data_IF_517415613639
#
_entry.id   IF_517415613639
#
_cell.length_a   1.000
_cell.length_b   1.000
_cell.length_c   1.000
_cell.angle_alpha   90.00
_cell.angle_beta   90.00
_cell.angle_gamma   90.00
#
_symmetry.space_group_name_H-M   'P 1'
#
loop_
_entity.id
_entity.type
_entity.pdbx_description
1 polymer ?
#
# COMPACT_ATOMS: atom_id res chain seq x y z
N UNK A 1 -3.12 26.08 -8.76
CA UNK A 1 -3.74 25.10 -7.70
C UNK A 1 -3.08 23.66 -8.43
N UNK A 2 -2.65 23.35 -9.39
CA UNK A 2 -2.56 22.15 -10.60
C UNK A 2 -0.80 22.06 -9.93
N UNK A 3 -0.09 23.37 -9.99
CA UNK A 3 1.75 23.53 -9.56
C UNK A 3 1.71 23.07 -8.00
N UNK A 4 1.11 23.38 -7.23
CA UNK A 4 0.53 22.86 -5.93
C UNK A 4 0.60 21.72 -5.46
N UNK A 5 -0.16 20.75 -6.31
CA UNK A 5 -0.45 19.42 -6.08
C UNK A 5 1.06 18.71 -6.35
N UNK A 6 1.58 19.45 -7.80
CA UNK A 6 2.60 18.64 -7.93
C UNK A 6 3.79 19.05 -7.06
N UNK A 7 3.84 20.11 -6.58
CA UNK A 7 5.17 20.02 -5.47
C UNK A 7 4.48 19.27 -4.31
N UNK A 8 3.36 19.20 -3.93
CA UNK A 8 3.19 18.45 -2.62
C UNK A 8 2.91 17.05 -2.76
N UNK A 9 3.22 16.30 -4.03
CA UNK A 9 2.87 15.26 -4.01
C UNK A 9 4.11 14.25 -3.43
N UNK A 10 3.58 13.66 -2.25
CA UNK A 10 4.66 12.95 -1.03
C UNK A 10 4.69 11.52 -1.46
N UNK A 11 3.76 10.88 -2.25
CA UNK A 11 3.57 9.22 -1.89
C UNK A 11 4.99 8.49 -3.50
N UNK A 12 4.06 9.26 -4.76
CA UNK A 12 4.68 9.02 -6.17
C UNK A 12 5.17 10.28 -6.86
N UNK A 13 6.21 10.96 -6.48
CA UNK A 13 6.85 11.94 -7.11
C UNK A 13 5.98 12.36 -8.97
N UNK A 14 5.25 13.59 -9.31
CA UNK A 14 4.99 13.68 -10.78
C UNK A 14 6.16 13.81 -11.05
N UNK A 15 6.08 13.18 -12.48
CA UNK A 15 7.06 13.13 -13.50
C UNK A 15 7.71 14.74 -14.46
N UNK A 16 6.27 15.01 -14.79
CA UNK A 16 6.36 15.40 -16.00
C UNK A 16 5.44 16.13 -15.81
N UNK A 17 4.62 17.24 -16.62
CA UNK A 17 3.46 17.39 -17.15
C UNK A 17 2.63 16.78 -17.57
N UNK A 18 3.05 15.91 -18.67
CA UNK A 18 2.13 14.77 -18.92
C UNK A 18 1.73 13.42 -18.20
N UNK A 19 2.49 13.41 -17.00
CA UNK A 19 2.12 12.63 -15.32
C UNK A 19 1.05 13.05 -15.10
N UNK A 20 1.22 15.04 -14.94
CA UNK A 20 -0.32 15.28 -13.82
C UNK A 20 -1.09 15.12 -14.94
N UNK A 21 -0.99 15.54 -16.03
CA UNK A 21 -2.32 15.13 -17.52
C UNK A 21 -3.05 13.97 -17.05
N UNK A 22 -2.18 12.86 -17.08
CA UNK A 22 -2.85 11.88 -16.55
C UNK A 22 -3.60 11.45 -15.35
N UNK A 23 -2.71 11.77 -14.27
CA UNK A 23 -3.27 11.90 -12.94
C UNK A 23 -4.95 12.63 -12.46
N UNK A 24 -4.96 13.22 -13.66
CA UNK A 24 -6.37 13.98 -13.88
C UNK A 24 -7.20 13.81 -14.51
N UNK A 25 -6.88 12.84 -15.88
CA UNK A 25 -7.49 12.27 -16.99
C UNK A 25 -8.32 11.02 -16.74
N UNK A 26 -9.19 10.83 -17.72
CA UNK A 26 -10.18 9.87 -17.53
C UNK A 26 -9.56 8.43 -16.55
N UNK A 27 -10.06 7.77 -15.97
CA UNK A 27 -10.16 6.70 -15.05
C UNK A 27 -9.56 7.63 -13.77
N UNK A 28 -9.67 8.84 -13.41
CA UNK A 28 -8.50 9.58 -12.32
C UNK A 28 -9.67 10.19 -11.67
N UNK A 29 -9.61 10.52 -10.61
CA UNK A 29 -10.42 11.59 -10.14
C UNK A 29 -9.24 12.25 -8.97
N UNK A 30 -8.88 13.26 -8.89
CA UNK A 30 -8.33 13.98 -7.68
C UNK A 30 -9.14 14.88 -7.01
N UNK A 31 -9.15 14.56 -5.87
CA UNK A 31 -9.87 15.41 -5.20
C UNK A 31 -8.65 16.24 -4.27
N UNK A 32 -9.18 17.36 -3.34
CA UNK A 32 -8.44 18.54 -3.03
C UNK A 32 -9.60 18.93 -1.48
N UNK A 33 -8.64 18.97 -0.67
CA UNK A 33 -9.30 19.47 0.70
C UNK A 33 -8.93 21.05 0.84
N UNK A 34 -9.82 22.01 1.02
CA UNK A 34 -8.89 23.13 1.20
C UNK A 34 -10.07 23.75 2.45
N UNK A 35 -9.46 24.56 3.29
CA UNK A 35 -10.43 25.71 3.90
C UNK A 35 -11.05 26.80 3.40
N UNK A 36 -12.32 26.96 3.97
CA UNK A 36 -12.74 27.88 3.36
C UNK A 36 -12.23 29.83 3.43
N UNK A 37 -11.73 29.73 4.35
CA UNK A 37 -10.75 30.98 4.13
C UNK A 37 -9.52 30.65 3.86
N UNK A 38 -8.89 29.56 3.28
CA UNK A 38 -7.63 29.35 2.01
C UNK A 38 -7.70 28.39 1.04
N UNK A 39 -9.42 29.00 0.41
CA UNK A 39 -9.41 28.22 -0.87
C UNK A 39 -8.41 27.52 -1.82
N UNK A 40 -7.60 28.67 -2.12
CA UNK A 40 -6.16 28.40 -2.98
C UNK A 40 -4.74 27.54 -2.48
N UNK A 41 -5.20 26.93 -0.84
CA UNK A 41 -4.11 26.17 -0.80
C UNK A 41 -4.88 24.46 0.08
N UNK A 42 -4.50 23.90 -0.93
CA UNK A 42 -4.74 22.55 -0.69
C UNK A 42 -4.00 22.20 0.62
N UNK A 43 -5.28 21.45 1.60
CA UNK A 43 -4.53 21.36 2.54
C UNK A 43 -4.30 19.37 2.72
N UNK A 44 -5.15 18.93 1.98
CA UNK A 44 -4.95 17.46 1.59
C UNK A 44 -5.24 17.11 0.13
N UNK A 45 -4.54 16.10 -0.57
CA UNK A 45 -4.61 16.09 -1.97
C UNK A 45 -4.55 14.46 -1.78
N UNK A 46 -5.76 14.21 -2.52
CA UNK A 46 -6.05 12.70 -3.09
C UNK A 46 -6.36 12.13 -4.23
N UNK A 47 -5.42 11.01 -4.32
CA UNK A 47 -5.61 10.90 -6.05
C UNK A 47 -6.19 9.70 -5.97
N UNK A 48 -7.06 8.81 -6.92
CA UNK A 48 -7.83 8.47 -6.83
C UNK A 48 -7.79 7.41 -8.38
N UNK A 49 -7.77 6.57 -8.56
CA UNK A 49 -7.79 5.42 -9.70
C UNK A 49 -9.12 5.13 -9.87
N UNK A 50 -9.74 4.99 -11.08
CA UNK A 50 -10.83 3.94 -11.01
C UNK A 50 -10.09 2.80 -11.39
N UNK A 51 -11.15 1.68 -11.58
CA UNK A 51 -10.81 0.25 -11.97
C UNK A 51 -11.98 -0.61 -11.79
N UNK A 52 -11.89 -1.53 -12.23
CA UNK A 52 -12.63 -3.07 -12.68
C UNK A 52 -12.46 -3.58 -11.53
N UNK A 53 -11.38 -4.12 -10.82
CA UNK A 53 -11.01 -4.16 -9.87
C UNK A 53 -9.90 -3.69 -8.93
N UNK A 54 -10.12 -4.42 -7.56
CA UNK A 54 -8.74 -3.80 -6.41
C UNK A 54 -7.27 -4.22 -6.97
N UNK A 55 -6.78 -3.10 -7.39
CA UNK A 55 -5.34 -2.87 -8.17
C UNK A 55 -3.96 -3.95 -6.88
N UNK A 56 -3.23 -4.56 -7.34
CA UNK A 56 -2.34 -5.11 -6.28
C UNK A 56 -0.97 -4.62 -7.03
N UNK A 57 -1.01 -3.51 -7.83
CA UNK A 57 0.34 -2.78 -8.22
C UNK A 57 0.19 -1.72 -8.91
N UNK A 58 1.02 -0.46 -8.82
CA UNK A 58 1.34 0.93 -9.52
C UNK A 58 1.22 0.22 -11.01
N UNK A 59 1.74 -0.60 -11.68
CA UNK A 59 1.49 -0.85 -13.39
C UNK A 59 0.26 -1.59 -13.24
N UNK A 60 -0.59 -2.48 -12.57
CA UNK A 60 -1.95 -2.59 -12.19
C UNK A 60 -2.93 -1.48 -12.87
N UNK A 61 -2.62 -0.36 -11.78
CA UNK A 61 -3.88 0.82 -12.02
C UNK A 61 -3.09 2.07 -13.32
N UNK A 62 -2.58 1.33 -13.84
CA UNK A 62 -2.18 1.86 -15.08
C UNK A 62 -2.45 1.01 -16.51
N UNK A 63 -2.52 -0.20 -16.22
CA UNK A 63 -2.93 -1.47 -17.07
C UNK A 63 -4.98 -0.88 -16.97
N UNK A 64 -5.48 -0.84 -16.01
CA UNK A 64 -6.91 -0.83 -15.32
C UNK A 64 -7.62 0.22 -16.23
N UNK A 65 -6.93 1.54 -16.44
CA UNK A 65 -7.04 2.40 -17.17
C UNK A 65 -7.20 2.02 -18.78
N UNK A 66 -6.05 1.66 -19.11
CA UNK A 66 -6.08 1.06 -20.64
C UNK A 66 -7.13 -0.40 -20.85
N UNK A 67 -7.35 -0.98 -20.19
CA UNK A 67 -8.18 -2.27 -20.08
C UNK A 67 -9.75 -1.46 -20.42
N UNK A 68 -10.07 -0.28 -19.83
CA UNK A 68 -11.48 0.19 -19.27
C UNK A 68 -11.52 1.01 -20.90
N UNK A 69 -10.51 1.80 -21.70
CA UNK A 69 -10.63 2.17 -23.05
C UNK A 69 -10.90 1.80 -24.02
N UNK A 70 -11.09 0.35 -23.83
CA UNK A 70 -10.73 -0.57 -24.89
C UNK A 70 -12.38 -0.73 -25.29
N UNK A 71 -12.83 -0.15 -26.33
CA UNK A 71 -14.12 -0.73 -26.77
C UNK A 71 -14.00 -1.74 -27.59
N UNK A 72 -14.68 -2.96 -26.86
CA UNK A 72 -15.12 -4.44 -26.76
C UNK A 72 -15.95 -4.73 -28.30
N UNK A 73 -16.83 -3.87 -28.58
CA UNK A 73 -17.77 -4.17 -29.99
C UNK A 73 -16.95 -3.52 -31.22
N UNK A 74 -15.62 -2.77 -31.16
CA UNK A 74 -14.68 -2.63 -32.26
C UNK A 74 -14.13 -3.86 -32.65
N UNK A 75 -14.14 -4.48 -33.77
CA UNK A 75 -13.43 -5.50 -34.31
C UNK A 75 -11.82 -4.52 -34.71
N UNK A 76 -10.88 -5.00 -34.23
CA UNK A 76 -9.36 -4.97 -34.27
C UNK A 76 -8.84 -3.71 -34.16
N UNK A 77 -7.68 -3.42 -33.19
CA UNK A 77 -6.67 -3.06 -33.13
C UNK A 77 -6.81 -1.41 -33.71
N UNK A 78 -7.60 -0.64 -33.12
CA UNK A 78 -7.05 0.65 -33.01
C UNK A 78 -7.83 0.93 -31.37
N UNK A 79 -6.49 1.52 -30.78
CA UNK A 79 -6.33 2.16 -29.32
C UNK A 79 -7.07 4.01 -29.60
N UNK A 80 -8.32 3.52 -29.29
CA UNK A 80 -9.52 4.62 -29.20
C UNK A 80 -8.63 5.27 -28.08
N UNK A 81 -8.22 6.47 -28.36
CA UNK A 81 -8.14 7.85 -28.12
C UNK A 81 -9.64 8.76 -27.60
N UNK A 82 -10.22 7.64 -26.60
CA UNK A 82 -11.76 7.85 -26.05
C UNK A 82 -11.23 8.96 -24.77
N UNK A 83 -11.15 10.46 -24.91
CA UNK A 83 -11.24 10.90 -23.88
C UNK A 83 -12.92 10.57 -22.90
N UNK A 84 -13.87 9.91 -23.45
CA UNK A 84 -14.67 9.62 -22.66
C UNK A 84 -14.91 8.04 -22.04
N UNK A 85 -15.41 7.96 -20.31
CA UNK A 85 -14.96 7.15 -19.71
C UNK A 85 -16.63 6.42 -19.58
N UNK A 86 -16.56 4.72 -19.49
CA UNK A 86 -17.53 4.22 -19.26
C UNK A 86 -18.31 3.75 -17.63
N UNK A 87 -18.73 4.78 -17.15
CA UNK A 87 -18.80 4.17 -15.64
C UNK A 87 -19.72 2.77 -15.65
N UNK A 88 -20.01 2.07 -16.85
CA UNK A 88 -20.57 0.95 -15.95
C UNK A 88 -19.51 -0.12 -15.91
N UNK A 89 -17.94 -0.18 -16.09
CA UNK A 89 -16.57 -0.46 -16.03
C UNK A 89 -16.41 -0.47 -14.65
N UNK A 90 -16.36 0.92 -14.37
CA UNK A 90 -15.93 1.10 -12.88
C UNK A 90 -16.65 0.33 -11.60
N UNK A 91 -15.87 -0.30 -11.04
CA UNK A 91 -16.40 -0.92 -10.04
C UNK A 91 -15.63 -0.93 -8.55
N UNK A 92 -14.34 -0.36 -8.92
CA UNK A 92 -13.64 -0.41 -7.95
C UNK A 92 -12.48 1.45 -7.48
N UNK A 93 -12.83 1.74 -6.32
CA UNK A 93 -12.02 3.30 -6.35
C UNK A 93 -10.33 3.17 -5.44
N UNK A 94 -9.17 2.93 -6.31
CA UNK A 94 -7.91 2.74 -5.73
C UNK A 94 -7.58 4.27 -5.20
N UNK A 95 -7.48 4.72 -3.98
CA UNK A 95 -6.61 5.64 -3.20
C UNK A 95 -5.07 5.26 -3.53
N UNK A 96 -4.85 6.12 -4.13
CA UNK A 96 -3.18 5.34 -4.29
C UNK A 96 -2.15 6.80 -4.48
N UNK A 97 -2.40 7.91 -3.67
CA UNK A 97 -1.84 8.84 -3.34
C UNK A 97 -2.65 9.63 -2.40
N UNK A 98 -2.57 10.00 -1.15
CA UNK A 98 -3.09 10.66 -0.03
C UNK A 98 -1.40 11.44 0.86
N UNK A 99 -1.55 13.00 0.21
CA UNK A 99 -0.83 13.84 0.81
C UNK A 99 -1.32 15.28 1.58
N UNK A 100 -0.83 14.89 2.97
CA UNK A 100 -0.97 16.06 3.61
C UNK A 100 0.43 17.18 3.54
N UNK A 101 -0.26 18.11 2.81
CA UNK A 101 0.37 19.70 2.32
C UNK A 101 0.92 20.38 3.64
N UNK A 102 -0.03 20.36 4.52
CA UNK A 102 1.02 21.72 5.82
C UNK A 102 1.34 20.77 7.28
N UNK A 103 2.44 20.61 7.75
CA UNK A 103 2.94 19.50 8.40
C UNK A 103 2.63 20.37 9.37
N UNK A 104 2.27 21.69 9.93
CA UNK A 104 0.69 21.88 11.03
C UNK A 104 0.03 21.55 11.21
N UNK A 105 -0.75 20.91 10.48
CA UNK A 105 -1.80 19.83 10.69
C UNK A 105 -1.95 18.33 11.06
N UNK A 106 -0.31 17.90 11.10
CA UNK A 106 0.20 16.60 11.44
C UNK A 106 -0.97 16.12 12.67
N UNK A 107 -2.02 15.34 12.11
CA UNK A 107 -2.35 14.85 13.86
C UNK A 107 -3.53 14.92 14.02
N UNK A 108 -3.96 15.79 13.10
CA UNK A 108 -5.70 16.61 12.77
C UNK A 108 -6.69 15.51 12.34
N UNK A 109 -7.22 14.88 12.63
CA UNK A 109 -7.99 13.89 12.08
C UNK A 109 -9.17 14.25 10.91
N UNK A 110 -8.69 14.53 9.95
CA UNK A 110 -9.11 14.91 8.71
C UNK A 110 -9.45 13.91 7.80
N UNK A 111 -9.23 13.22 7.96
CA UNK A 111 -9.05 11.24 7.49
C UNK A 111 -10.11 10.98 7.28
N UNK A 112 -10.74 10.79 8.24
CA UNK A 112 -12.58 9.85 8.56
C UNK A 112 -13.18 10.54 7.81
N UNK A 113 -13.64 12.25 7.69
CA UNK A 113 -14.41 12.87 7.04
C UNK A 113 -13.77 13.02 5.38
N UNK A 114 -12.78 12.88 5.12
CA UNK A 114 -11.87 12.88 3.99
C UNK A 114 -12.64 11.65 2.74
N UNK A 115 -12.50 10.61 3.49
CA UNK A 115 -12.71 9.36 2.32
C UNK A 115 -14.15 9.19 2.40
N UNK A 116 -14.77 9.41 3.81
CA UNK A 116 -16.16 9.32 3.42
C UNK A 116 -17.24 10.07 2.77
N UNK A 117 -16.45 11.41 2.42
CA UNK A 117 -17.03 12.23 1.29
C UNK A 117 -16.89 12.09 -0.68
N UNK A 118 -14.95 11.77 -0.45
CA UNK A 118 -14.65 11.07 -1.89
C UNK A 118 -15.72 9.81 -2.17
N UNK A 119 -15.85 9.03 -1.16
CA UNK A 119 -16.26 7.55 -1.10
C UNK A 119 -17.79 8.35 -1.92
N UNK A 120 -18.67 9.39 -1.36
CA UNK A 120 -19.83 9.80 -1.73
C UNK A 120 -19.89 10.54 -2.98
N UNK A 121 -18.69 11.04 -3.42
CA UNK A 121 -18.77 11.75 -4.81
C UNK A 121 -18.65 10.86 -5.75
N UNK A 122 -17.71 9.93 -5.42
CA UNK A 122 -17.84 8.90 -6.46
C UNK A 122 -18.81 7.93 -7.11
N UNK A 123 -19.41 7.39 -5.64
CA UNK A 123 -20.61 6.81 -5.80
C UNK A 123 -22.03 7.38 -6.50
N UNK A 124 -22.13 9.24 -6.77
CA UNK A 124 -22.73 10.06 -7.19
C UNK A 124 -22.59 9.78 -8.72
N UNK A 125 -21.60 9.78 -9.19
CA UNK A 125 -20.84 10.08 -10.48
C UNK A 125 -20.74 8.21 -11.34
N UNK A 126 -20.35 7.42 -10.39
CA UNK A 126 -20.38 6.11 -10.85
C UNK A 126 -20.92 4.88 -9.86
N UNK A 127 -22.44 5.01 -9.93
CA UNK A 127 -23.20 4.31 -9.32
C UNK A 127 -23.48 2.66 -8.91
N UNK A 128 -21.95 2.06 -10.41
CA UNK A 128 -21.81 0.80 -9.48
C UNK A 128 -20.17 0.49 -9.23
N UNK A 129 -19.99 1.67 -8.84
CA UNK A 129 -18.53 1.23 -7.57
C UNK A 129 -18.97 0.89 -5.87
N UNK A 130 -18.38 -0.28 -5.80
CA UNK A 130 -18.76 -0.70 -4.17
C UNK A 130 -17.59 -1.08 -3.93
N UNK A 131 -16.50 -1.26 -4.38
CA UNK A 131 -14.87 -1.27 -3.89
C UNK A 131 -14.10 -0.37 -3.73
N UNK A 132 -13.73 -0.20 -2.54
CA UNK A 132 -12.94 1.44 -2.30
C UNK A 132 -11.86 0.54 -1.38
N UNK A 133 -10.65 0.86 -1.47
CA UNK A 133 -9.41 0.14 -0.82
C UNK A 133 -8.27 1.25 -1.79
N UNK A 134 -6.92 1.57 -0.89
CA UNK A 134 -5.61 2.20 -1.23
C UNK A 134 -4.77 1.12 -1.80
N UNK A 135 -4.21 1.47 -2.73
CA UNK A 135 -2.57 1.11 -2.58
C UNK A 135 -1.63 1.96 -2.14
N UNK A 136 -1.33 1.01 -0.90
CA UNK A 136 -0.48 2.48 0.36
C UNK A 136 0.69 1.74 0.28
N UNK A 137 2.12 2.93 0.15
CA UNK A 137 3.68 2.05 0.80
C UNK A 137 3.74 1.92 2.20
N UNK A 138 5.26 1.35 2.15
CA UNK A 138 5.37 0.57 3.46
C UNK A 138 6.21 1.50 3.73
N UNK A 139 6.28 2.88 4.12
CA UNK A 139 7.65 3.49 4.22
C UNK A 139 9.32 3.38 4.93
N UNK A 140 8.56 2.91 5.90
CA UNK A 140 9.84 2.43 7.28
C UNK A 140 10.18 0.48 7.58
N UNK A 141 9.55 -0.34 6.39
CA UNK A 141 9.86 -1.23 6.77
C UNK A 141 11.35 -1.54 6.51
N UNK A 142 12.09 -1.39 5.17
CA UNK A 142 13.32 -1.64 4.60
C UNK A 142 14.17 -1.42 6.12
N UNK A 143 13.83 -0.08 6.54
CA UNK A 143 14.77 0.48 7.96
C UNK A 143 14.62 -0.89 9.01
N UNK A 144 13.24 -1.42 9.22
CA UNK A 144 13.07 -2.48 10.34
C UNK A 144 13.70 -3.28 9.67
N UNK A 145 13.45 -3.86 9.02
CA UNK A 145 14.14 -4.96 8.38
C UNK A 145 15.36 -5.29 8.34
N UNK A 146 16.24 -4.22 8.08
CA UNK A 146 17.74 -4.24 8.46
C UNK A 146 18.58 -4.27 9.50
N UNK A 147 17.09 -3.68 10.12
CA UNK A 147 17.75 -3.55 12.27
C UNK A 147 17.38 -4.99 12.51
N UNK A 148 16.42 -5.41 12.38
CA UNK A 148 16.22 -6.71 12.50
C UNK A 148 17.21 -8.30 11.75
N UNK A 149 17.79 -7.55 10.68
CA UNK A 149 18.83 -8.86 9.87
C UNK A 149 20.38 -8.62 10.93
N UNK A 150 20.46 -7.54 11.53
CA UNK A 150 21.97 -7.08 11.76
C UNK A 150 21.54 -8.39 13.85
N UNK A 151 20.07 -7.70 14.14
CA UNK A 151 20.20 -8.63 15.16
C UNK A 151 20.20 -10.12 14.81
N UNK A 152 19.51 -11.18 14.20
CA UNK A 152 19.55 -12.17 13.45
C UNK A 152 21.43 -12.16 13.09
N UNK A 153 22.04 -12.07 12.21
CA UNK A 153 23.56 -11.95 12.46
C UNK A 153 24.37 -12.01 13.50
N UNK A 154 24.06 -11.40 14.85
CA UNK A 154 24.28 -11.14 16.23
C UNK A 154 23.75 -12.69 17.08
N UNK A 155 22.87 -13.35 16.47
CA UNK A 155 22.16 -14.43 17.03
C UNK A 155 21.11 -13.70 18.43
N UNK A 156 20.79 -12.73 18.19
CA UNK A 156 19.95 -12.31 19.33
C UNK A 156 18.43 -12.87 18.73
N UNK A 157 18.21 -13.17 17.55
CA UNK A 157 16.55 -13.61 17.11
C UNK A 157 17.05 -14.37 15.58
N UNK A 158 16.09 -15.46 15.78
CA UNK A 158 15.41 -16.04 14.64
C UNK A 158 14.76 -15.82 13.36
N UNK A 159 15.28 -14.90 12.85
CA UNK A 159 14.47 -14.08 11.64
C UNK A 159 13.73 -15.39 10.36
N UNK A 160 14.42 -15.91 10.13
CA UNK A 160 14.19 -16.76 8.48
C UNK A 160 13.60 -17.95 9.49
N UNK A 161 13.15 -18.75 9.34
CA UNK A 161 13.32 -20.88 9.37
C UNK A 161 13.75 -21.29 8.73
N UNK A 162 14.31 -22.45 8.85
CA UNK A 162 15.10 -23.49 8.11
C UNK A 162 15.16 -23.34 6.94
N UNK A 163 13.94 -23.84 6.35
CA UNK A 163 13.32 -23.70 5.43
C UNK A 163 13.41 -22.83 4.22
N UNK A 164 13.65 -21.30 4.74
CA UNK A 164 13.62 -20.34 4.15
C UNK A 164 15.29 -19.79 3.89
N UNK A 165 15.89 -20.44 5.01
CA UNK A 165 18.14 -20.45 5.06
C UNK A 165 18.03 -21.26 4.09
N UNK A 166 17.95 -22.58 3.70
CA UNK A 166 18.13 -23.79 2.38
C UNK A 166 17.73 -23.33 1.45
N UNK A 167 16.58 -22.40 1.35
CA UNK A 167 16.37 -21.64 -0.05
C UNK A 167 17.51 -20.68 -0.46
N UNK A 168 17.36 -19.91 0.38
CA UNK A 168 18.60 -19.05 0.39
C UNK A 168 19.78 -19.15 -0.08
N UNK A 169 20.37 -20.48 0.76
CA UNK A 169 21.82 -20.87 0.43
C UNK A 169 22.09 -21.58 -0.99
N UNK A 170 21.06 -21.46 -1.93
CA UNK A 170 20.97 -21.68 -3.19
C UNK A 170 21.75 -20.75 -4.00
N UNK A 171 21.53 -19.70 -3.64
CA UNK A 171 21.66 -18.41 -4.22
C UNK A 171 23.09 -16.98 -3.31
N UNK A 172 22.71 -17.48 -2.15
CA UNK A 172 24.00 -16.84 -1.50
C UNK A 172 25.09 -17.36 -0.80
N UNK A 173 25.92 -17.01 -0.47
CA UNK A 173 27.03 -17.99 0.22
C UNK A 173 27.16 -18.00 1.35
N UNK A 174 27.16 -19.62 2.07
CA UNK A 174 26.55 -19.91 2.42
C UNK A 174 27.36 -19.44 4.32
N UNK A 175 28.76 -18.64 4.06
CA UNK A 175 29.64 -18.78 5.01
C UNK A 175 29.20 -17.30 5.62
N UNK A 176 28.47 -16.36 4.76
CA UNK A 176 28.37 -15.07 5.19
C UNK A 176 26.74 -14.52 4.52
N UNK A 177 25.90 -15.15 5.02
CA UNK A 177 23.97 -15.19 3.79
C UNK A 177 23.65 -14.66 4.82
N UNK A 178 23.82 -13.87 6.28
CA UNK A 178 23.43 -12.66 6.66
C UNK A 178 23.53 -11.34 6.32
N UNK A 179 25.22 -11.18 5.72
CA UNK A 179 25.78 -10.13 5.51
C UNK A 179 25.71 -9.73 3.73
N UNK A 180 25.41 -11.07 2.94
CA UNK A 180 25.70 -10.99 1.88
C UNK A 180 23.55 -10.91 1.46
N UNK A 181 23.04 -10.91 2.17
CA UNK A 181 21.40 -10.87 2.45
C UNK A 181 20.93 -8.88 2.31
N UNK A 182 21.61 -8.71 3.61
CA UNK A 182 21.72 -7.09 3.64
C UNK A 182 22.01 -6.53 2.27
N UNK A 183 23.46 -7.01 1.80
CA UNK A 183 24.11 -6.30 0.90
C UNK A 183 23.12 -6.23 -0.25
N UNK A 184 22.32 -7.56 -0.55
CA UNK A 184 21.56 -7.93 -1.91
C UNK A 184 20.53 -6.57 -1.85
N UNK A 185 19.81 -6.82 -0.78
CA UNK A 185 18.76 -5.77 -0.07
C UNK A 185 19.14 -4.32 -0.51
N UNK A 186 20.39 -3.94 0.58
CA UNK A 186 20.79 -2.47 0.28
C UNK A 186 20.99 -2.14 -1.29
N UNK A 187 21.63 -3.07 -2.33
CA UNK A 187 21.83 -2.71 -3.89
C UNK A 187 20.67 -2.67 -4.25
N UNK A 188 19.63 -3.69 -3.96
CA UNK A 188 18.49 -4.34 -4.84
C UNK A 188 18.68 -5.00 -6.36
N UNK A 189 19.87 -6.17 -5.95
CA UNK A 189 20.59 -6.84 -7.18
C UNK A 189 19.85 -8.12 -7.50
N UNK A 190 18.67 -8.31 -5.98
CA UNK A 190 17.79 -9.38 -6.68
C UNK A 190 16.99 -9.40 -7.24
N UNK A 191 16.46 -8.39 -7.74
CA UNK A 191 15.40 -7.47 -8.67
C UNK A 191 15.77 -8.05 -10.02
N UNK A 192 16.75 -8.59 -10.32
CA UNK A 192 17.32 -8.91 -11.94
C UNK A 192 17.65 -10.53 -11.91
N UNK A 193 17.36 -11.02 -10.39
CA UNK A 193 17.82 -12.47 -10.46
C UNK A 193 16.51 -13.39 -10.44
N UNK A 194 16.18 -13.76 -11.20
CA UNK A 194 14.55 -14.33 -10.92
C UNK A 194 14.44 -15.81 -10.21
N UNK A 195 15.55 -16.69 -9.86
CA UNK A 195 15.42 -17.88 -8.49
C UNK A 195 15.43 -16.86 -7.19
N UNK A 196 16.66 -15.59 -6.85
CA UNK A 196 16.60 -15.07 -5.38
C UNK A 196 15.49 -14.19 -5.49
N UNK A 197 14.50 -13.68 -6.55
CA UNK A 197 13.33 -12.89 -6.34
C UNK A 197 12.34 -13.56 -5.78
N UNK A 198 12.13 -14.98 -6.47
CA UNK A 198 10.88 -15.91 -5.83
C UNK A 198 11.56 -16.55 -4.51
N UNK A 199 12.66 -17.23 -4.45
CA UNK A 199 13.51 -17.56 -3.18
C UNK A 199 12.82 -16.19 -1.79
N UNK A 200 13.33 -14.59 -1.83
CA UNK A 200 13.02 -13.96 -1.19
C UNK A 200 11.36 -13.40 -0.95
N UNK A 201 10.76 -14.04 -1.55
CA UNK A 201 8.82 -13.64 -1.72
C UNK A 201 7.97 -14.05 -0.56
N UNK A 202 8.47 -14.98 -0.34
CA UNK A 202 8.05 -15.84 1.09
C UNK A 202 8.08 -14.88 2.13
N UNK A 203 9.87 -15.27 2.66
CA UNK A 203 10.13 -14.53 3.87
C UNK A 203 10.03 -13.09 3.63
N UNK A 204 9.93 -12.00 2.98
CA UNK A 204 9.96 -10.87 2.87
C UNK A 204 7.97 -10.50 3.46
N UNK A 205 7.43 -10.99 2.38
CA UNK A 205 5.89 -11.12 3.06
C UNK A 205 5.85 -11.42 4.60
N UNK A 206 6.19 -12.46 4.81
CA UNK A 206 5.64 -12.98 6.20
C UNK A 206 6.47 -12.35 6.73
N UNK A 207 7.75 -11.25 6.45
CA UNK A 207 8.24 -10.16 7.91
C UNK A 207 7.35 -8.64 7.47
N UNK A 208 7.02 -8.65 6.46
CA UNK A 208 6.40 -7.41 6.25
C UNK A 208 4.96 -7.43 7.23
N UNK A 209 4.35 -8.54 6.86
CA UNK A 209 2.92 -8.85 8.05
C UNK A 209 2.58 -8.85 9.15
N UNK A 210 4.10 -9.66 9.64
CA UNK A 210 4.85 -9.33 11.43
C UNK A 210 4.97 -7.90 11.70
N UNK A 211 5.34 -7.41 10.63
CA UNK A 211 6.19 -5.67 10.90
C UNK A 211 4.89 -4.80 10.63
N UNK A 212 3.55 -5.13 10.25
CA UNK A 212 2.25 -4.21 9.86
C UNK A 212 1.41 -4.44 11.01
N UNK A 213 0.98 -6.16 11.37
CA UNK A 213 0.66 -6.93 12.37
C UNK A 213 0.43 -6.78 13.46
N UNK A 214 2.00 -7.01 13.95
CA UNK A 214 2.78 -7.37 15.30
C UNK A 214 3.53 -6.43 16.04
N UNK A 215 3.93 -5.77 15.20
CA UNK A 215 4.88 -4.75 15.43
C UNK A 215 4.46 -3.58 15.58
N UNK A 216 4.57 -3.02 17.60
CA UNK A 216 3.67 -2.14 17.86
C UNK A 216 4.21 -0.95 18.22
N UNK A 217 3.87 0.19 18.48
CA UNK A 217 4.58 1.75 19.19
C UNK A 217 3.05 2.02 19.83
N UNK A 218 3.00 2.06 21.48
CA UNK A 218 1.99 2.42 22.26
C UNK A 218 0.63 1.91 22.31
N UNK A 219 0.94 0.54 21.53
CA UNK A 219 -0.50 -0.17 21.27
C UNK A 219 -1.18 0.21 19.89
N UNK A 220 -0.49 0.87 19.15
CA UNK A 220 -0.98 1.08 17.81
C UNK A 220 0.15 0.76 17.09
N UNK A 221 -0.16 0.13 15.62
CA UNK A 221 0.77 -0.44 14.98
C UNK A 221 1.95 0.83 14.74
N UNK A 222 3.01 0.07 14.32
CA UNK A 222 4.69 0.79 14.35
C UNK A 222 4.57 1.73 13.11
N UNK A 223 3.74 1.03 11.72
CA UNK A 223 3.88 1.80 10.41
C UNK A 223 2.97 3.01 10.84
N UNK A 224 3.34 3.98 10.36
CA UNK A 224 2.43 5.08 10.44
C UNK A 224 1.16 4.87 9.17
N UNK A 225 1.32 4.92 8.05
CA UNK A 225 0.71 4.69 7.18
C UNK A 225 -0.48 3.60 7.35
N UNK A 226 -0.13 2.76 8.00
CA UNK A 226 -1.09 1.92 8.53
C UNK A 226 -1.67 2.35 9.81
N UNK A 227 -1.38 2.98 10.83
CA UNK A 227 -1.68 3.68 11.51
C UNK A 227 -2.88 4.86 11.15
N UNK A 228 -2.51 5.44 9.84
CA UNK A 228 -3.69 6.07 9.19
C UNK A 228 -4.75 5.64 8.74
N UNK A 229 -4.83 4.86 8.40
CA UNK A 229 -6.06 4.03 7.41
C UNK A 229 -6.44 3.24 8.54
N UNK A 230 -5.90 2.13 9.25
CA UNK A 230 -6.51 1.68 10.63
C UNK A 230 -7.74 2.82 11.45
N UNK A 231 -6.83 4.31 11.83
CA UNK A 231 -7.83 5.11 12.47
C UNK A 231 -9.08 5.35 11.39
N UNK A 232 -8.65 5.16 10.68
CA UNK A 232 -9.68 5.39 9.63
C UNK A 232 -10.79 4.89 8.75
N UNK A 233 -11.01 3.56 10.29
CA UNK A 233 -11.70 2.26 9.80
C UNK A 233 -11.55 1.51 8.73
N UNK A 234 -10.40 1.52 7.96
CA UNK A 234 -9.97 0.61 7.09
C UNK A 234 -10.09 -0.91 7.69
N UNK A 235 -9.84 -1.87 6.89
CA UNK A 235 -9.12 -3.47 7.05
C UNK A 235 -7.92 -3.44 5.94
N UNK A 236 -7.19 -3.56 6.95
CA UNK A 236 -5.34 -4.00 6.26
C UNK A 236 -6.04 -5.30 5.58
N UNK A 237 -6.23 -5.30 4.77
CA UNK A 237 -6.65 -6.30 3.64
C UNK A 237 -6.23 -7.32 2.30
N UNK A 238 -4.86 -6.74 2.07
CA UNK A 238 -3.79 -7.62 1.13
C UNK A 238 -2.46 -6.99 0.82
N UNK A 239 -1.54 -7.87 1.39
CA UNK A 239 0.02 -7.74 0.84
C UNK A 239 -0.47 -7.59 -0.37
N UNK A 240 1.25 -6.74 -1.23
CA UNK A 240 1.10 -7.37 -2.84
C UNK A 240 3.01 -6.72 -2.71
N UNK A 241 3.39 -8.32 -3.46
CA UNK A 241 4.61 -8.88 -3.84
C UNK A 241 4.80 -7.72 -5.16
N UNK A 242 5.71 -7.16 -5.18
CA UNK A 242 6.06 -6.26 -6.12
C UNK A 242 5.42 -5.38 -6.91
N UNK A 243 4.53 -4.77 -5.76
CA UNK A 243 3.60 -3.95 -6.34
C UNK A 243 4.34 -2.65 -6.42
N UNK A 244 5.35 -1.86 -6.37
CA UNK A 244 6.34 -1.03 -6.54
C UNK A 244 7.55 -1.07 -6.48
N UNK A 245 8.42 -1.87 -7.88
CA UNK A 245 9.47 -1.84 -8.53
C UNK A 245 10.10 -0.27 -8.78
N UNK A 246 9.82 0.45 -8.46
CA UNK A 246 10.65 2.11 -8.78
C UNK A 246 11.63 2.05 -7.27
N UNK A 247 12.79 2.80 -7.38
CA UNK A 247 13.83 2.71 -6.81
C UNK A 247 12.94 3.44 -5.26
N UNK A 248 12.21 4.17 -5.12
CA UNK A 248 11.52 5.00 -3.79
C UNK A 248 10.75 3.54 -3.48
N UNK A 249 10.08 2.63 -4.19
CA UNK A 249 9.35 1.36 -3.79
C UNK A 249 10.09 0.62 -3.08
N UNK A 250 11.41 0.04 -3.74
CA UNK A 250 12.61 -0.47 -2.89
C UNK A 250 12.98 -0.29 -1.91
N UNK A 251 12.97 0.96 -1.92
CA UNK A 251 14.13 1.52 -0.99
C UNK A 251 12.91 1.36 0.00
N UNK A 252 11.87 1.56 0.39
CA UNK A 252 10.85 1.96 1.30
C UNK A 252 10.48 0.43 2.08
N UNK A 253 10.17 -0.53 1.09
CA UNK A 253 9.71 -2.00 1.52
C UNK A 253 9.58 -3.32 0.80
N UNK A 254 11.01 -2.96 0.20
CA UNK A 254 11.22 -4.53 -1.14
C UNK A 254 10.37 -4.35 -2.14
N UNK A 255 9.65 -3.40 -2.47
CA UNK A 255 8.75 -3.26 -3.46
C UNK A 255 7.70 -3.71 -2.72
N UNK A 256 7.03 -4.55 -1.58
CA UNK A 256 5.71 -4.72 -1.48
C UNK A 256 4.91 -3.65 -0.77
N UNK A 257 3.60 -3.41 -1.14
CA UNK A 257 2.70 -2.07 -0.81
C UNK A 257 1.51 -3.16 -0.14
N UNK A 258 0.39 -2.23 0.13
CA UNK A 258 -0.39 -2.93 1.08
C UNK A 258 -2.28 -2.31 0.53
N UNK A 259 -3.01 -3.03 0.37
CA UNK A 259 -4.09 -2.67 -0.37
C UNK A 259 -4.67 -2.55 1.73
N UNK A 260 -5.27 -0.91 2.18
CA UNK A 260 -6.02 -0.73 2.92
C UNK A 260 -7.85 -1.11 2.45
N UNK A 261 -8.39 -1.41 2.89
CA UNK A 261 -10.14 -2.01 1.98
C UNK A 261 -11.38 -1.14 3.24
N UNK A 262 -11.24 -0.13 2.25
CA UNK A 262 -12.58 0.50 3.16
C UNK A 262 -14.04 -0.38 3.06
N UNK A 263 -14.78 -0.82 4.00
CA UNK A 263 -15.51 -1.43 4.05
C UNK A 263 -17.35 -0.62 4.85
N UNK A 264 -17.81 0.35 4.03
CA UNK A 264 -18.42 1.30 4.32
C UNK A 264 -19.49 0.78 5.71
N UNK A 265 -19.72 0.32 6.08
CA UNK A 265 -20.98 -0.82 6.65
C UNK A 265 -20.09 -0.74 8.29
N UNK A 266 -18.69 -1.04 8.19
CA UNK A 266 -18.11 -1.52 9.50
C UNK A 266 -16.81 -0.37 9.50
N UNK A 267 -16.89 1.17 8.91
CA UNK A 267 -15.68 2.00 8.95
C UNK A 267 -16.01 2.63 10.41
N UNK A 268 -16.79 2.47 11.01
CA UNK A 268 -16.92 3.24 12.57
C UNK A 268 -16.84 2.76 13.29
N UNK A 269 -17.14 1.13 13.25
CA UNK A 269 -16.86 -0.23 14.27
C UNK A 269 -15.44 -0.65 14.20
N UNK A 270 -14.60 -0.52 13.25
CA UNK A 270 -13.25 -0.93 13.19
C UNK A 270 -12.56 0.25 13.42
N UNK A 271 -12.95 1.60 13.17
CA UNK A 271 -12.37 2.76 13.86
C UNK A 271 -12.07 3.18 15.24
N UNK A 272 -13.25 2.80 15.53
CA UNK A 272 -13.66 2.61 17.27
C UNK A 272 -13.03 1.66 17.89
N UNK A 273 -13.16 0.32 17.24
CA UNK A 273 -12.55 -0.87 18.05
C UNK A 273 -10.49 -0.65 17.63
N UNK A 274 -9.81 -0.08 16.86
CA UNK A 274 -8.84 0.48 16.28
C UNK A 274 -8.06 1.48 17.77
N UNK A 275 -8.97 2.59 18.08
CA UNK A 275 -8.67 3.66 18.46
C UNK A 275 -9.09 3.50 20.14
N UNK A 276 -9.91 2.44 20.25
CA UNK A 276 -10.40 2.33 22.02
C UNK A 276 -9.58 0.67 22.23
N UNK A 277 -9.85 -0.12 21.63
CA UNK A 277 -9.29 -1.30 21.68
C UNK A 277 -8.11 -1.55 21.29
N UNK A 278 -7.45 -0.78 20.72
CA UNK A 278 -6.14 -0.88 20.22
C UNK A 278 -6.13 -2.49 18.99
N UNK A 279 -7.26 -2.68 18.22
CA UNK A 279 -7.66 -3.90 17.85
C UNK A 279 -7.29 -3.66 16.24
N UNK A 280 -6.17 -4.31 15.33
CA UNK A 280 -6.32 -4.43 14.23
C UNK A 280 -7.72 -5.16 13.35
N UNK A 281 -8.38 -4.68 12.37
CA UNK A 281 -8.99 -5.64 11.95
C UNK A 281 -8.33 -5.90 10.47
N UNK A 282 -7.64 -7.21 9.98
CA UNK A 282 -7.18 -7.56 9.30
C UNK A 282 -7.81 -8.57 8.26
N UNK A 283 -7.55 -9.50 7.18
CA UNK A 283 -7.63 -10.36 6.32
C UNK A 283 -7.33 -11.54 7.01
N UNK A 284 -7.82 -12.87 6.33
CA UNK A 284 -6.72 -14.02 6.11
C UNK A 284 -5.64 -13.99 6.09
N UNK A 285 -5.53 -13.36 4.36
CA UNK A 285 -3.58 -13.44 3.90
C UNK A 285 -3.23 -12.87 5.03
N UNK A 286 -3.61 -11.98 5.31
CA UNK A 286 -2.53 -11.45 6.57
C UNK A 286 -2.38 -11.90 7.96
N UNK A 287 -3.05 -12.29 8.63
CA UNK A 287 -2.69 -12.67 9.43
C UNK A 287 -2.45 -14.27 9.40
N UNK A 288 -2.92 -14.93 8.20
CA UNK A 288 -1.70 -16.36 8.18
C UNK A 288 -0.88 -15.80 7.84
N UNK A 289 0.20 -14.84 7.31
CA UNK A 289 1.82 -14.50 6.93
C UNK A 289 2.08 -14.30 8.40
N UNK A 290 1.24 -13.42 9.28
CA UNK A 290 1.56 -12.62 10.38
C UNK A 290 1.92 -13.90 11.45
N UNK A 291 0.97 -14.68 11.36
CA UNK A 291 0.98 -15.87 12.20
C UNK A 291 1.93 -16.85 11.99
N UNK A 292 2.60 -17.20 10.85
CA UNK A 292 3.85 -17.87 10.19
C UNK A 292 5.11 -17.39 10.60
N UNK A 293 5.16 -15.64 11.26
CA UNK A 293 6.14 -15.53 11.81
C UNK A 293 6.82 -15.62 13.51
N UNK A 294 5.40 -15.98 13.53
CA UNK A 294 5.84 -16.25 15.06
C UNK A 294 6.03 -17.60 15.45
N UNK A 295 6.42 -18.66 14.75
CA UNK A 295 6.99 -19.54 15.34
C UNK A 295 5.97 -20.66 15.98
N UNK A 296 6.23 -21.85 16.07
CA UNK A 296 5.61 -23.32 17.26
C UNK A 296 5.57 -22.16 18.50
N UNK A 297 5.95 -21.22 18.90
CA UNK A 297 6.37 -20.56 20.03
C UNK A 297 4.98 -19.24 20.37
N UNK A 298 3.88 -19.79 20.03
CA UNK A 298 2.56 -18.32 20.67
C UNK A 298 1.19 -19.20 20.20
N UNK A 299 0.83 -20.44 21.10
CA UNK A 299 -0.33 -20.60 21.57
C UNK A 299 -0.51 -19.77 22.97
N UNK A 300 -0.04 -18.72 22.86
CA UNK A 300 -0.43 -17.43 23.37
C UNK A 300 -1.00 -16.20 23.15
N UNK A 301 -0.65 -16.03 21.85
CA UNK A 301 -0.77 -14.66 21.35
C UNK A 301 -2.38 -14.37 20.53
N UNK A 302 -2.86 -16.26 20.13
CA UNK A 302 -4.20 -16.32 19.85
C UNK A 302 -5.23 -16.10 21.51
N UNK A 303 -5.10 -16.29 22.32
CA UNK A 303 -5.77 -16.03 23.59
C UNK A 303 -6.58 -15.18 23.59
N UNK A 304 -5.94 -13.72 22.65
CA UNK A 304 -6.95 -12.41 23.11
C UNK A 304 -7.03 -11.83 21.66
N UNK A 305 -7.38 -12.43 20.93
CA UNK A 305 -7.77 -12.67 19.53
C UNK A 305 -9.02 -12.95 19.22
#
# INVERSE_FOLDING_TARGET
>A
MLQKISEYEAVHPVRNWTDLKRRVGPYRRCFVYTHSSMPDEPLVVLHTALSDEIAGSMSGIVSAASRMSVDLTAKSDVVVNSEEENPSLVKAAIFYSISSTQKGLQGIELGNYLIKRVVRELQAEFPLVNQFSTLSPIPTFRLYLVDRLKAAERGEMELLTSNELDQLRHFLSPDNLWSELRKVLHTNSWVGEVGLMSALEGPLMRLCARYLYLEKRRGYTLDSVANFHLRNGAMMWRLNWRADLTPRGLGNSCGIMVNYRYFLDQLESNSRRYQEEQYVTVSEQVLRLAAASIGEQAEKVTSKL
#
